data_IF_774388496063
#
_entry.id   IF_774388496063
#
_cell.length_a   1.000
_cell.length_b   1.000
_cell.length_c   1.000
_cell.angle_alpha   90.00
_cell.angle_beta   90.00
_cell.angle_gamma   90.00
#
_symmetry.space_group_name_H-M   'P 1'
#
loop_
_entity.id
_entity.type
_entity.pdbx_description
1 polymer ?
#
# COMPACT_ATOMS: atom_id res chain seq x y z
N UNK A 1 4.31 45.42 -18.83
CA UNK A 1 5.11 45.24 -17.44
C UNK A 1 4.16 44.15 -16.55
N UNK A 2 4.15 43.19 -16.80
CA UNK A 2 2.87 42.10 -15.79
C UNK A 2 3.95 41.99 -14.90
N UNK A 3 3.87 42.11 -13.54
CA UNK A 3 3.65 41.56 -11.96
C UNK A 3 3.10 40.26 -11.93
N UNK A 4 3.66 39.32 -12.47
CA UNK A 4 3.12 38.17 -11.32
C UNK A 4 3.40 38.33 -10.18
N UNK A 5 2.49 38.34 -9.08
CA UNK A 5 2.22 38.10 -8.02
C UNK A 5 1.97 36.49 -8.07
N UNK A 6 3.44 36.08 -7.49
CA UNK A 6 3.72 34.85 -7.02
C UNK A 6 3.02 34.54 -5.74
N UNK A 7 1.57 34.20 -5.70
CA UNK A 7 1.25 32.88 -4.48
C UNK A 7 2.29 32.41 -3.37
N UNK A 8 2.24 32.69 -2.09
CA UNK A 8 2.68 32.34 -1.09
C UNK A 8 2.66 30.82 -0.92
N UNK A 9 1.57 30.26 -1.21
CA UNK A 9 0.81 28.88 -1.16
C UNK A 9 1.22 28.26 -2.76
N UNK A 10 2.36 27.23 -2.61
CA UNK A 10 2.87 26.28 -3.87
C UNK A 10 1.45 25.31 -4.07
N UNK A 11 1.64 25.03 -5.23
CA UNK A 11 0.73 23.80 -5.65
C UNK A 11 0.13 22.78 -4.10
N UNK A 12 -0.78 22.66 -3.87
CA UNK A 12 -1.43 22.03 -3.14
C UNK A 12 -1.61 20.22 -3.36
N UNK A 13 -0.80 19.54 -2.73
CA UNK A 13 -0.87 17.80 -2.88
C UNK A 13 -2.10 17.46 -3.46
N UNK A 14 -2.13 16.70 -4.37
CA UNK A 14 -3.29 15.90 -4.76
C UNK A 14 -3.17 14.84 -3.53
N UNK A 15 -5.19 15.23 -2.93
CA UNK A 15 -5.48 14.20 -1.92
C UNK A 15 -6.45 13.59 -3.18
N UNK A 16 -6.00 12.00 -3.16
CA UNK A 16 -6.83 11.39 -4.08
C UNK A 16 -7.48 10.53 -3.10
N UNK A 17 -9.20 10.35 -3.25
CA UNK A 17 -9.75 9.81 -2.54
C UNK A 17 -11.10 8.90 -3.68
N UNK A 18 -10.33 7.15 -3.24
CA UNK A 18 -11.43 6.67 -4.31
C UNK A 18 -12.23 6.18 -3.31
N UNK A 19 -13.60 5.72 -3.92
CA UNK A 19 -14.81 4.89 -3.30
C UNK A 19 -15.45 4.25 -3.73
N UNK A 20 -15.23 3.43 -3.16
CA UNK A 20 -15.75 1.83 -3.67
C UNK A 20 -16.98 1.41 -2.97
N UNK A 21 -18.18 0.45 -4.00
CA UNK A 21 -18.99 -0.15 -3.27
C UNK A 21 -19.37 -1.41 -3.83
N UNK A 22 -19.42 -2.20 -2.86
CA UNK A 22 -19.64 -3.87 -2.84
C UNK A 22 -20.67 -3.86 -2.31
N UNK A 23 -21.34 -5.12 -2.73
CA UNK A 23 -22.54 -6.12 -2.17
C UNK A 23 -21.77 -6.74 -1.26
N UNK A 24 -22.63 -6.76 0.61
CA UNK A 24 -21.98 -6.95 1.38
C UNK A 24 -22.95 -8.04 1.70
N UNK A 25 -22.92 -9.64 2.30
CA UNK A 25 -23.89 -10.21 2.54
C UNK A 25 -24.05 -9.93 3.82
N UNK A 26 -25.85 -10.06 3.70
CA UNK A 26 -26.04 -10.06 5.17
C UNK A 26 -24.98 -10.34 6.57
N UNK A 27 -24.89 -11.69 6.74
CA UNK A 27 -23.83 -12.79 7.47
C UNK A 27 -22.69 -11.71 7.60
N UNK A 28 -21.93 -11.05 6.46
CA UNK A 28 -20.75 -10.19 6.81
C UNK A 28 -21.16 -9.18 7.67
N UNK A 29 -22.50 -8.31 7.03
CA UNK A 29 -22.47 -6.54 7.93
C UNK A 29 -22.95 -7.43 9.60
N UNK A 30 -23.98 -8.22 9.93
CA UNK A 30 -23.61 -8.63 11.39
C UNK A 30 -22.73 -8.30 11.88
N UNK A 31 -21.32 -9.38 11.24
CA UNK A 31 -20.63 -9.94 12.38
C UNK A 31 -19.91 -8.48 12.56
N UNK A 32 -19.64 -8.10 11.15
CA UNK A 32 -18.78 -6.42 10.97
C UNK A 32 -19.32 -5.74 11.73
N UNK A 33 -20.63 -5.22 12.47
CA UNK A 33 -20.72 -4.80 13.38
C UNK A 33 -21.10 -5.33 14.68
N UNK A 34 -21.26 -6.50 15.13
CA UNK A 34 -20.61 -7.09 16.11
C UNK A 34 -19.50 -6.85 16.23
N UNK A 35 -18.30 -6.71 15.20
CA UNK A 35 -16.97 -6.62 15.82
C UNK A 35 -16.69 -5.39 16.36
N UNK A 36 -17.32 -3.82 15.14
CA UNK A 36 -17.54 -2.38 15.85
C UNK A 36 -18.22 -2.40 17.39
N UNK A 37 -18.72 -2.61 17.97
CA UNK A 37 -18.98 -3.02 19.60
C UNK A 37 -18.17 -3.76 20.10
N UNK A 38 -17.57 -4.70 19.75
CA UNK A 38 -16.41 -4.95 20.66
C UNK A 38 -15.23 -4.14 20.67
N UNK A 39 -15.12 -3.48 19.63
CA UNK A 39 -13.99 -2.12 19.50
C UNK A 39 -14.38 -1.36 20.50
N UNK A 40 -15.28 -0.93 20.61
CA UNK A 40 -15.81 0.58 21.03
C UNK A 40 -15.67 -0.10 22.43
N UNK A 41 -16.04 -1.30 22.70
CA UNK A 41 -15.93 -2.10 24.20
C UNK A 41 -14.51 -1.95 24.73
N UNK A 42 -13.70 -1.86 23.79
CA UNK A 42 -12.64 -2.44 24.12
C UNK A 42 -11.54 -1.23 24.17
N UNK A 43 -11.76 -0.27 23.34
CA UNK A 43 -10.95 0.87 22.99
C UNK A 43 -11.84 1.96 23.68
N UNK A 44 -13.14 2.28 24.29
CA UNK A 44 -13.66 2.98 24.65
C UNK A 44 -14.43 4.33 23.89
N UNK A 45 -13.98 3.88 22.19
CA UNK A 45 -14.83 4.50 21.22
C UNK A 45 -15.49 4.32 20.33
N UNK A 46 -16.56 4.71 20.18
CA UNK A 46 -17.86 4.02 19.18
C UNK A 46 -17.19 4.09 18.16
N UNK A 47 -17.39 3.39 17.16
CA UNK A 47 -16.74 3.77 15.40
C UNK A 47 -18.13 2.77 14.65
N UNK A 48 -17.97 3.12 13.31
CA UNK A 48 -19.10 2.21 12.99
C UNK A 48 -17.89 1.17 12.05
N UNK A 49 -18.64 -0.01 11.79
CA UNK A 49 -18.07 -0.54 11.05
C UNK A 49 -17.39 -0.49 9.38
N UNK A 50 -17.96 0.82 9.12
CA UNK A 50 -17.54 1.40 7.65
C UNK A 50 -16.31 2.19 7.79
N UNK A 51 -16.06 2.34 8.98
CA UNK A 51 -14.69 3.21 9.66
C UNK A 51 -13.65 2.25 9.90
N UNK A 52 -13.91 0.92 10.32
CA UNK A 52 -12.81 0.13 10.49
C UNK A 52 -12.71 -0.79 9.44
N UNK A 53 -13.41 -0.84 8.40
CA UNK A 53 -13.46 -1.84 6.99
C UNK A 53 -11.73 -1.60 6.62
N UNK A 54 -11.42 0.09 5.85
CA UNK A 54 -10.90 0.10 5.70
C UNK A 54 -9.56 -0.08 6.28
N UNK A 55 -9.20 -0.19 7.39
CA UNK A 55 -8.18 -0.35 8.34
C UNK A 55 -7.77 -2.20 8.46
N UNK A 56 -8.71 -2.56 8.51
CA UNK A 56 -8.66 -4.06 8.29
C UNK A 56 -8.24 -4.43 7.05
N UNK A 57 -8.60 -4.31 5.73
CA UNK A 57 -8.18 -4.60 4.75
C UNK A 57 -6.67 -4.12 4.46
N UNK A 58 -6.29 -2.93 5.05
CA UNK A 58 -4.99 -2.64 5.32
C UNK A 58 -4.23 -3.90 5.99
N UNK A 59 -4.89 -3.98 6.64
CA UNK A 59 -3.58 -4.72 7.84
C UNK A 59 -4.09 -6.21 7.25
N UNK A 60 -5.17 -6.82 6.92
CA UNK A 60 -4.97 -8.21 5.40
C UNK A 60 -4.38 -7.98 4.78
N UNK A 61 -4.21 -6.93 3.74
CA UNK A 61 -2.88 -7.25 2.65
C UNK A 61 -2.27 -6.69 3.24
N UNK A 62 -1.31 -6.32 4.12
CA UNK A 62 -0.20 -6.67 4.85
C UNK A 62 0.33 -7.34 5.32
N UNK A 63 -0.79 -8.50 5.81
CA UNK A 63 -0.34 -10.03 6.36
C UNK A 63 -0.30 -10.36 5.54
N UNK A 64 -1.07 -10.59 4.30
CA UNK A 64 -0.91 -11.69 3.22
C UNK A 64 0.38 -11.71 2.97
N UNK A 65 1.04 -12.59 2.71
CA UNK A 65 2.25 -13.42 2.53
C UNK A 65 2.69 -13.88 0.80
N UNK A 66 1.19 -14.46 0.57
CA UNK A 66 1.09 -15.24 -0.99
C UNK A 66 0.90 -13.41 -1.76
N UNK A 67 0.15 -12.92 -1.26
CA UNK A 67 0.10 -11.73 -1.78
C UNK A 67 1.92 -10.51 -2.42
N UNK A 68 2.75 -10.45 -1.03
CA UNK A 68 3.65 -9.90 -0.83
C UNK A 68 4.83 -10.52 -1.83
N UNK A 69 4.75 -11.96 -1.84
CA UNK A 69 5.92 -13.02 -2.89
C UNK A 69 5.63 -12.17 -4.23
N UNK A 70 4.34 -11.87 -4.71
CA UNK A 70 4.08 -11.57 -5.97
C UNK A 70 4.72 -9.80 -6.34
N UNK A 71 4.47 -8.79 -5.78
CA UNK A 71 5.36 -7.80 -5.99
C UNK A 71 7.01 -8.01 -6.21
N UNK A 72 7.19 -8.78 -5.95
CA UNK A 72 8.30 -9.00 -6.04
C UNK A 72 9.35 -9.60 -7.64
N UNK A 73 8.69 -10.51 -7.77
CA UNK A 73 8.32 -11.02 -9.20
C UNK A 73 8.73 -10.04 -10.66
N UNK A 74 8.24 -8.36 -10.19
CA UNK A 74 8.62 -7.54 -11.24
C UNK A 74 9.67 -6.93 -11.13
N UNK A 75 10.46 -7.42 -10.30
CA UNK A 75 12.13 -6.93 -10.84
C UNK A 75 12.45 -7.88 -11.90
N UNK A 76 13.24 -7.19 -12.79
CA UNK A 76 13.79 -7.60 -13.78
C UNK A 76 15.23 -7.79 -13.57
N UNK A 77 15.55 -8.92 -13.84
CA UNK A 77 17.09 -9.04 -13.04
C UNK A 77 17.96 -8.06 -13.91
N UNK A 78 18.30 -7.13 -13.55
CA UNK A 78 19.62 -5.95 -14.05
C UNK A 78 20.58 -7.29 -14.79
N UNK A 79 20.73 -7.28 -15.67
CA UNK A 79 21.44 -8.39 -16.44
C UNK A 79 22.65 -7.87 -16.66
N UNK A 80 23.83 -8.58 -17.47
CA UNK A 80 24.60 -9.59 -17.48
C UNK A 80 25.48 -9.71 -17.33
N UNK A 81 26.52 -10.94 -17.41
CA UNK A 81 27.19 -11.52 -17.62
C UNK A 81 28.58 -10.63 -18.71
N UNK A 82 29.82 -10.05 -18.67
CA UNK A 82 31.04 -10.26 -19.22
C UNK A 82 32.07 -10.74 -19.14
N UNK A 83 32.65 -11.74 -19.52
CA UNK A 83 33.72 -12.44 -19.30
C UNK A 83 35.30 -11.99 -20.11
N UNK A 84 36.32 -11.71 -19.59
CA UNK A 84 37.64 -11.56 -20.17
C UNK A 84 37.75 -11.22 -20.78
N UNK A 85 39.34 -10.62 -20.95
CA UNK A 85 40.64 -11.18 -21.16
C UNK A 85 42.02 -10.45 -20.15
N UNK A 86 42.70 -11.15 -19.99
CA UNK A 86 44.02 -11.01 -19.80
C UNK A 86 45.24 -11.99 -19.08
N UNK A 87 45.80 -13.49 -19.98
CA UNK A 87 47.06 -13.02 -20.92
C UNK A 87 48.16 -11.98 -19.59
N UNK A 88 49.15 -12.66 -18.91
CA UNK A 88 50.75 -12.97 -18.94
C UNK A 88 51.35 -14.01 -18.68
N UNK A 89 51.66 -14.70 -18.45
CA UNK A 89 53.26 -14.82 -19.18
C UNK A 89 54.29 -15.74 -17.98
N UNK A 90 54.35 -16.59 -18.51
CA UNK A 90 56.01 -17.27 -17.42
C UNK A 90 56.92 -16.55 -17.33
N UNK A 91 58.08 -17.20 -16.96
CA UNK A 91 58.63 -18.18 -17.16
C UNK A 91 59.57 -19.17 -15.74
N UNK A 92 59.75 -20.47 -16.13
CA UNK A 92 60.85 -21.30 -15.99
C UNK A 92 60.97 -21.61 -14.47
#
# INVERSE_FOLDING_TARGET
>A
MSTTRKLRLGPLPRQEVTKLTFACPASLKIDLDRYAELYALTYGEAVDAATLIPHMLEAFMAGDRGFKKGEHAKAPPSRPAAASPGVDAAPR
#
